data_IF_905827437855
#
_entry.id   IF_905827437855
#
_cell.length_a   1.000
_cell.length_b   1.000
_cell.length_c   1.000
_cell.angle_alpha   90.00
_cell.angle_beta   90.00
_cell.angle_gamma   90.00
#
_symmetry.space_group_name_H-M   'P 1'
#
loop_
_entity.id
_entity.type
_entity.pdbx_description
1 polymer ?
#
# COMPACT_ATOMS: atom_id res chain seq x y z
N UNK A 1 18.61 -10.97 -12.07
CA UNK A 1 18.95 -12.16 -12.65
C UNK A 1 18.00 -12.61 -13.75
N UNK A 2 17.45 -12.50 -13.65
CA UNK A 2 15.71 -13.08 -14.76
C UNK A 2 16.28 -12.23 -16.42
N UNK A 3 17.32 -11.28 -16.25
CA UNK A 3 17.54 -10.28 -17.94
C UNK A 3 18.23 -11.38 -18.91
N UNK A 4 19.42 -12.46 -18.18
CA UNK A 4 20.10 -12.98 -18.20
C UNK A 4 19.22 -14.13 -19.15
N UNK A 5 18.65 -14.84 -18.05
CA UNK A 5 17.98 -15.97 -18.42
C UNK A 5 16.69 -15.99 -19.53
N UNK A 6 16.23 -14.75 -19.39
CA UNK A 6 15.24 -14.10 -20.85
C UNK A 6 16.00 -14.06 -22.24
N UNK A 7 17.32 -13.72 -22.03
CA UNK A 7 17.84 -14.11 -23.39
C UNK A 7 18.63 -15.21 -24.09
N UNK A 8 18.73 -15.99 -22.83
CA UNK A 8 19.07 -17.49 -23.04
C UNK A 8 18.05 -18.55 -23.96
N UNK A 9 17.13 -18.09 -22.99
CA UNK A 9 15.21 -18.89 -23.50
C UNK A 9 14.99 -18.07 -25.15
N UNK A 10 15.16 -16.68 -24.87
CA UNK A 10 14.64 -16.30 -26.11
C UNK A 10 15.81 -16.48 -27.63
N UNK A 11 17.02 -16.89 -27.48
CA UNK A 11 18.02 -17.52 -28.06
C UNK A 11 17.42 -19.07 -28.61
N UNK A 12 16.80 -19.51 -28.01
CA UNK A 12 16.39 -21.14 -28.08
C UNK A 12 14.83 -20.95 -28.99
N UNK A 13 14.35 -19.91 -28.98
CA UNK A 13 13.11 -19.65 -30.13
C UNK A 13 11.74 -20.07 -29.68
N UNK A 14 10.65 -20.40 -30.18
CA UNK A 14 9.81 -20.56 -29.95
C UNK A 14 9.02 -21.38 -28.97
N UNK A 15 10.02 -22.87 -28.88
CA UNK A 15 10.42 -23.88 -27.95
C UNK A 15 9.84 -23.50 -26.42
N UNK A 16 10.13 -21.97 -25.93
CA UNK A 16 10.41 -21.43 -24.50
C UNK A 16 9.54 -20.22 -24.85
N UNK A 17 8.46 -20.44 -25.39
CA UNK A 17 7.49 -19.04 -25.32
C UNK A 17 6.39 -19.16 -24.11
N UNK A 18 6.13 -20.19 -23.67
CA UNK A 18 5.44 -20.50 -22.21
C UNK A 18 6.35 -20.62 -21.04
N UNK A 19 7.39 -20.80 -20.90
CA UNK A 19 8.35 -20.51 -19.87
C UNK A 19 8.47 -18.78 -19.70
N UNK A 20 8.86 -17.91 -21.08
CA UNK A 20 9.31 -16.98 -21.54
C UNK A 20 8.01 -15.97 -20.80
N UNK A 21 6.88 -16.67 -20.66
CA UNK A 21 5.60 -15.96 -20.61
C UNK A 21 4.94 -16.17 -19.20
N UNK A 22 5.53 -17.29 -18.63
CA UNK A 22 4.99 -17.46 -16.74
C UNK A 22 6.40 -16.69 -16.29
N UNK A 23 7.59 -16.02 -16.59
CA UNK A 23 8.44 -14.74 -16.39
C UNK A 23 8.00 -14.07 -16.13
N UNK A 24 7.06 -13.42 -17.24
CA UNK A 24 6.43 -12.01 -17.46
C UNK A 24 4.96 -12.26 -16.63
N UNK A 25 4.36 -13.24 -16.22
CA UNK A 25 3.32 -13.25 -15.32
C UNK A 25 3.84 -13.44 -13.83
N UNK A 26 5.12 -14.08 -13.47
CA UNK A 26 5.26 -14.11 -12.45
C UNK A 26 5.88 -12.50 -11.70
N UNK A 27 6.30 -11.79 -12.66
CA UNK A 27 6.64 -10.39 -12.50
C UNK A 27 6.00 -9.64 -12.47
N UNK A 28 4.60 -10.13 -13.25
CA UNK A 28 3.58 -9.00 -12.99
C UNK A 28 2.77 -9.09 -12.13
N UNK A 29 2.60 -10.09 -10.94
CA UNK A 29 2.13 -10.66 -10.01
C UNK A 29 2.82 -10.00 -8.34
N UNK A 30 4.08 -10.16 -8.55
CA UNK A 30 5.39 -9.41 -7.64
C UNK A 30 4.70 -7.97 -8.22
N UNK A 31 4.58 -7.22 -9.27
CA UNK A 31 4.79 -5.75 -9.22
C UNK A 31 3.30 -5.41 -8.80
N UNK A 32 2.34 -6.32 -8.88
CA UNK A 32 0.69 -6.38 -8.57
C UNK A 32 0.80 -6.53 -7.25
N UNK A 33 1.39 -7.05 -6.27
CA UNK A 33 1.55 -6.82 -4.69
C UNK A 33 2.30 -5.98 -4.15
N UNK A 34 3.54 -5.70 -5.12
CA UNK A 34 3.96 -4.15 -4.58
C UNK A 34 3.19 -2.74 -4.57
N UNK A 35 2.54 -2.49 -5.72
CA UNK A 35 1.70 -1.71 -6.27
C UNK A 35 0.42 -1.84 -5.16
N UNK A 36 -0.33 -2.80 -4.54
CA UNK A 36 -0.99 -3.29 -3.77
C UNK A 36 -0.65 -2.70 -1.85
N UNK A 37 0.60 -2.86 -1.85
CA UNK A 37 1.31 -2.93 -0.47
C UNK A 37 1.49 -0.95 -0.74
N UNK A 38 1.83 -0.54 -1.73
CA UNK A 38 2.10 0.85 -1.99
C UNK A 38 1.02 1.79 -1.71
N UNK A 39 -0.33 1.76 -2.20
CA UNK A 39 -1.41 1.68 -2.37
C UNK A 39 -2.06 1.94 -0.74
N UNK A 40 -1.83 0.92 -0.29
CA UNK A 40 -1.77 1.03 1.26
C UNK A 40 -1.28 1.96 2.82
N UNK A 41 -0.04 1.91 2.07
CA UNK A 41 0.53 2.93 2.77
C UNK A 41 0.48 4.12 2.49
N UNK A 42 0.28 4.69 0.83
CA UNK A 42 -0.17 5.92 0.47
C UNK A 42 -1.58 6.74 1.59
N UNK A 43 -2.57 5.13 1.20
CA UNK A 43 -3.82 5.76 2.15
C UNK A 43 -3.48 6.13 3.77
N UNK A 44 -2.85 4.86 4.33
CA UNK A 44 -2.17 5.39 5.62
C UNK A 44 -1.67 7.16 5.58
N UNK A 45 -0.83 7.32 4.41
CA UNK A 45 0.00 8.75 4.88
C UNK A 45 -1.46 9.84 4.34
N UNK A 46 -2.32 9.48 3.54
CA UNK A 46 -3.37 10.64 3.45
C UNK A 46 -4.06 10.58 4.54
N UNK A 47 -4.21 9.57 5.54
CA UNK A 47 -5.42 9.54 6.88
C UNK A 47 -4.91 10.86 6.97
N UNK A 48 -3.18 10.35 7.57
CA UNK A 48 -2.78 10.75 8.56
C UNK A 48 -2.67 12.06 8.60
N UNK A 49 -2.15 12.80 7.49
CA UNK A 49 -2.38 14.36 6.53
C UNK A 49 -3.56 14.65 6.99
N UNK A 50 -5.06 14.07 6.63
CA UNK A 50 -5.94 14.67 7.10
C UNK A 50 -6.16 15.15 8.36
N UNK A 51 -6.21 13.92 9.31
CA UNK A 51 -6.04 13.60 10.46
C UNK A 51 -5.41 15.53 11.31
N UNK A 52 -3.87 15.21 10.98
CA UNK A 52 -3.65 16.33 11.25
C UNK A 52 -3.77 17.73 11.05
N UNK A 53 -4.72 18.06 9.39
CA UNK A 53 -5.30 19.02 9.21
C UNK A 53 -6.36 19.20 10.09
N UNK A 54 -7.20 18.30 10.18
CA UNK A 54 -8.24 18.42 11.26
C UNK A 54 -7.84 18.61 12.86
N UNK A 55 -6.74 18.27 12.92
CA UNK A 55 -6.11 18.69 14.59
C UNK A 55 -5.80 20.16 14.32
N UNK A 56 -5.50 20.68 13.35
CA UNK A 56 -4.82 21.86 12.77
C UNK A 56 -5.72 22.83 12.70
N UNK A 57 -6.98 22.85 12.33
CA UNK A 57 -8.20 23.58 12.18
C UNK A 57 -8.86 22.97 13.97
N UNK A 58 -9.08 22.28 14.14
CA UNK A 58 -9.49 22.24 15.97
C UNK A 58 -8.42 22.82 16.88
N UNK A 59 -7.02 23.22 16.51
CA UNK A 59 -6.01 23.99 17.36
C UNK A 59 -5.64 22.49 18.45
N UNK A 60 -5.60 21.06 18.44
CA UNK A 60 -5.83 19.84 18.99
C UNK A 60 -6.10 18.72 18.45
N UNK A 61 -5.45 17.47 18.51
CA UNK A 61 -5.33 16.27 18.16
C UNK A 61 -6.40 15.50 18.63
N UNK A 62 -7.16 16.04 19.81
CA UNK A 62 -7.71 15.10 20.61
C UNK A 62 -9.30 15.13 19.99
N UNK A 63 -9.36 16.34 18.90
CA UNK A 63 -10.98 16.23 18.14
C UNK A 63 -10.75 15.49 17.20
N UNK A 64 -9.58 15.20 16.45
CA UNK A 64 -9.87 13.91 15.42
C UNK A 64 -9.44 12.81 16.25
N UNK A 65 -9.06 12.74 17.46
CA UNK A 65 -8.81 11.26 17.84
C UNK A 65 -10.30 10.96 18.62
N UNK A 66 -10.74 12.02 19.13
CA UNK A 66 -12.53 11.56 19.94
C UNK A 66 -13.70 11.37 18.45
N UNK A 67 -13.26 11.93 17.07
CA UNK A 67 -14.41 11.60 16.28
C UNK A 67 -15.12 10.39 16.42
N UNK A 68 -16.40 10.09 15.43
CA UNK A 68 -16.91 8.60 15.74
C UNK A 68 -16.42 8.19 14.47
N UNK A 69 -16.49 7.09 14.14
CA UNK A 69 -16.54 6.79 12.29
C UNK A 69 -17.12 7.43 11.92
N UNK A 70 -18.66 7.76 11.90
CA UNK A 70 -19.60 8.61 11.24
C UNK A 70 -18.46 9.71 11.05
N UNK A 71 -18.00 10.68 11.97
CA UNK A 71 -17.49 11.72 11.68
C UNK A 71 -16.44 11.65 10.87
N UNK A 72 -15.52 10.68 10.58
CA UNK A 72 -14.08 10.28 9.36
C UNK A 72 -14.84 10.26 7.84
N UNK A 73 -14.35 11.08 7.08
CA UNK A 73 -14.58 10.62 5.63
C UNK A 73 -14.44 9.15 5.36
N UNK A 74 -15.65 8.65 4.41
CA UNK A 74 -15.42 7.18 4.59
C UNK A 74 -14.72 6.50 3.99
N UNK A 75 -13.62 7.34 3.06
CA UNK A 75 -12.38 6.48 2.40
C UNK A 75 -11.02 6.40 3.53
N UNK A 76 -11.26 6.82 4.76
CA UNK A 76 -10.16 6.68 5.87
C UNK A 76 -10.94 5.90 7.03
N UNK A 77 -12.47 5.67 7.24
CA UNK A 77 -12.83 4.91 8.01
C UNK A 77 -11.83 3.29 8.04
N UNK A 78 -11.38 2.82 7.17
CA UNK A 78 -11.07 1.33 6.36
C UNK A 78 -9.60 1.18 7.62
N UNK A 79 -8.95 2.03 7.44
CA UNK A 79 -7.49 2.18 7.45
C UNK A 79 -7.47 2.83 9.27
N UNK A 80 -8.54 3.43 9.42
CA UNK A 80 -8.83 4.10 10.51
C UNK A 80 -9.14 2.86 11.64
N UNK A 81 -9.69 2.17 11.17
CA UNK A 81 -10.04 0.61 11.89
C UNK A 81 -8.69 -0.30 12.19
N UNK A 82 -8.60 -0.72 11.20
CA UNK A 82 -6.90 -0.84 10.76
C UNK A 82 -5.88 -0.85 11.82
N UNK A 83 -5.94 0.76 11.77
CA UNK A 83 -4.64 1.60 12.78
C UNK A 83 -4.88 1.58 13.94
N UNK A 84 -6.51 1.15 14.25
CA UNK A 84 -6.52 1.16 15.60
C UNK A 84 -6.90 -0.52 16.21
N UNK A 85 -6.97 -1.71 15.55
CA UNK A 85 -6.52 -2.87 15.60
C UNK A 85 -5.48 -2.95 15.96
N UNK A 86 -4.20 -2.76 15.36
CA UNK A 86 -2.91 -2.48 15.13
C UNK A 86 -2.54 -1.64 16.35
N UNK A 87 -2.18 -2.03 17.74
CA UNK A 87 -0.97 -0.94 18.72
C UNK A 87 -0.19 -0.66 17.85
N UNK A 88 -0.34 0.29 17.08
CA UNK A 88 0.66 1.15 16.66
C UNK A 88 1.78 1.40 18.00
N UNK A 89 3.05 1.19 18.13
CA UNK A 89 4.11 1.29 19.31
C UNK A 89 3.83 2.90 18.40
N UNK A 90 3.70 3.63 19.66
CA UNK A 90 3.97 4.75 19.53
C UNK A 90 5.39 5.49 19.04
N UNK A 91 5.67 6.16 18.57
CA UNK A 91 6.56 6.85 18.16
C UNK A 91 6.72 8.04 19.34
N UNK A 92 6.97 7.56 20.51
CA UNK A 92 7.56 7.99 21.62
C UNK A 92 9.08 8.35 21.65
N UNK A 93 9.69 9.48 21.65
CA UNK A 93 10.67 10.16 21.66
C UNK A 93 11.80 10.26 20.90
#
# INVERSE_FOLDING_TARGET
KDIRQYIELSMQGDDTIDTRLEMFRHQREVLTQQIQQLQHTLETVEYKCWFYEAAKAAGTVDVPGAMTDADVPEQFRAIRQELRGQKIPNGEK
#
